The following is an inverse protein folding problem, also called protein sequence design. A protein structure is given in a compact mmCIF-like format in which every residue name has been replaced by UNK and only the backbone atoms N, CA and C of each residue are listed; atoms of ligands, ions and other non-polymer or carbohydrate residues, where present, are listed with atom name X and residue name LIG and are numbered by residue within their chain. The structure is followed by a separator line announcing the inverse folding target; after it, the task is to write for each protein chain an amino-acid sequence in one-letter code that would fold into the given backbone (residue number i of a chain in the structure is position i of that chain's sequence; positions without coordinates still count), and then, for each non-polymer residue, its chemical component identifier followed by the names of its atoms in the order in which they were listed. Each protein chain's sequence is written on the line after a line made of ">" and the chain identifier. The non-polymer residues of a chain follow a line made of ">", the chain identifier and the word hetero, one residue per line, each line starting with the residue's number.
data_IF_394906229310
#
_entry.id   IF_394906229310
#
_cell.length_a   1.000
_cell.length_b   1.000
_cell.length_c   1.000
_cell.angle_alpha   90.00
_cell.angle_beta   90.00
_cell.angle_gamma   90.00
#
_symmetry.space_group_name_H-M   'P 1'
#
loop_
_entity.id
_entity.type
_entity.pdbx_description
1 polymer ?
#
# COMPACT_ATOMS: atom_id res chain seq x y z
N UNK A 1 11.27 41.06 -21.04
CA UNK A 1 10.92 40.86 -19.80
C UNK A 1 9.19 40.39 -19.18
N UNK A 2 8.74 40.03 -20.20
CA UNK A 2 7.35 39.89 -20.11
C UNK A 2 6.66 37.82 -19.73
N UNK A 3 8.11 37.53 -20.08
CA UNK A 3 7.81 35.89 -20.06
C UNK A 3 7.82 35.13 -18.60
N UNK A 4 7.94 35.72 -17.55
CA UNK A 4 7.97 35.06 -16.11
C UNK A 4 6.30 35.37 -15.20
N UNK A 5 5.15 35.70 -15.92
CA UNK A 5 4.62 35.99 -15.39
C UNK A 5 3.35 34.83 -15.24
N UNK A 6 3.19 34.21 -16.36
CA UNK A 6 2.37 33.15 -16.97
C UNK A 6 2.74 32.15 -16.05
N UNK A 7 3.84 31.73 -15.84
CA UNK A 7 3.86 30.27 -15.51
C UNK A 7 4.01 30.53 -13.63
N UNK A 8 4.02 31.47 -12.99
CA UNK A 8 3.71 31.85 -11.43
C UNK A 8 2.24 31.03 -11.24
N UNK A 9 1.82 31.73 -12.32
CA UNK A 9 0.06 31.38 -12.00
C UNK A 9 -0.49 29.75 -12.27
N UNK A 10 0.18 29.52 -13.09
CA UNK A 10 -0.12 28.24 -13.89
C UNK A 10 0.57 27.06 -12.65
N UNK A 11 1.76 27.60 -12.63
CA UNK A 11 2.28 26.68 -11.21
C UNK A 11 1.72 26.59 -9.99
N UNK A 12 1.36 27.55 -9.64
CA UNK A 12 0.35 27.75 -8.11
C UNK A 12 -1.19 27.52 -8.37
N UNK A 13 -1.84 27.23 -9.16
CA UNK A 13 -2.51 26.22 -9.72
C UNK A 13 -2.34 24.86 -9.17
N UNK A 14 -1.09 24.14 -9.97
CA UNK A 14 -1.00 23.03 -9.62
C UNK A 14 -0.34 22.47 -8.33
N UNK A 15 0.20 23.19 -7.33
CA UNK A 15 0.67 23.35 -6.10
C UNK A 15 -0.85 23.15 -5.15
N UNK A 16 -1.94 24.29 -5.60
CA UNK A 16 -3.01 24.32 -4.75
C UNK A 16 -3.77 22.66 -5.10
N UNK A 17 -4.21 22.22 -6.15
CA UNK A 17 -4.89 21.35 -6.97
C UNK A 17 -3.80 19.59 -6.48
N UNK A 18 -2.95 19.47 -6.21
CA UNK A 18 -2.10 18.93 -6.08
C UNK A 18 -2.50 18.55 -4.36
N UNK A 19 -2.43 19.81 -3.42
CA UNK A 19 -2.63 19.80 -1.94
C UNK A 19 -3.95 19.66 -2.38
N UNK A 20 -5.03 19.14 -3.23
CA UNK A 20 -6.43 18.82 -2.51
C UNK A 20 -7.04 17.34 -2.20
N UNK A 21 -5.51 16.65 -2.23
CA UNK A 21 -5.90 15.10 -1.52
C UNK A 21 -6.14 15.31 -0.06
N UNK A 22 -5.28 16.16 0.46
CA UNK A 22 -5.86 16.87 1.73
C UNK A 22 -6.57 17.14 2.40
N UNK A 23 -8.01 17.51 1.50
CA UNK A 23 -9.17 17.64 1.84
C UNK A 23 -10.13 15.95 2.27
N UNK A 24 -9.51 14.65 1.63
CA UNK A 24 -10.27 13.62 1.78
C UNK A 24 -9.76 13.35 2.99
N UNK A 25 -10.50 13.24 3.82
CA UNK A 25 -10.42 12.68 5.33
C UNK A 25 -9.61 11.22 5.26
N UNK A 26 -10.35 10.06 4.24
CA UNK A 26 -9.80 9.30 4.18
C UNK A 26 -8.55 8.78 3.45
N UNK A 27 -8.22 9.87 2.99
CA UNK A 27 -6.76 9.76 2.69
C UNK A 27 -6.15 10.07 3.86
N UNK A 28 -6.10 10.67 4.47
CA UNK A 28 -5.19 11.74 6.02
C UNK A 28 -5.33 10.61 6.68
N UNK A 29 -6.61 10.05 6.98
CA UNK A 29 -6.35 9.12 8.00
C UNK A 29 -5.76 7.73 7.96
N UNK A 30 -5.51 7.62 6.67
CA UNK A 30 -4.57 6.15 5.93
C UNK A 30 -3.19 6.55 5.80
N UNK A 31 -3.13 7.80 5.37
CA UNK A 31 -1.87 8.15 4.95
C UNK A 31 -1.42 8.27 6.68
N UNK A 32 -1.74 8.64 7.74
CA UNK A 32 -0.93 8.82 9.28
C UNK A 32 -1.21 7.45 9.43
N UNK A 33 -1.79 6.38 9.16
CA UNK A 33 -1.74 5.34 9.78
C UNK A 33 -0.36 4.58 9.01
N UNK A 34 -0.31 4.62 7.66
CA UNK A 34 0.96 4.49 6.49
C UNK A 34 2.47 5.12 7.31
N UNK A 35 2.26 6.38 7.41
CA UNK A 35 3.15 7.09 7.90
C UNK A 35 4.27 6.35 9.36
N UNK A 36 2.80 5.50 10.47
CA UNK A 36 3.55 5.17 11.53
C UNK A 36 3.80 3.55 11.06
N UNK A 37 3.37 2.90 10.18
CA UNK A 37 3.67 1.83 9.62
C UNK A 37 4.96 1.69 9.20
N UNK A 38 5.19 2.67 8.21
CA UNK A 38 6.96 2.95 8.29
C UNK A 38 7.72 3.36 8.99
N UNK A 39 7.37 4.44 10.23
CA UNK A 39 8.24 4.68 11.06
C UNK A 39 8.99 3.10 11.57
N UNK A 40 7.69 2.22 12.15
CA UNK A 40 7.70 1.33 12.91
C UNK A 40 8.73 0.26 11.91
N UNK A 41 8.40 0.05 10.74
CA UNK A 41 9.41 -0.86 9.00
C UNK A 41 11.16 -0.35 9.41
N UNK A 42 11.03 1.47 9.57
CA UNK A 42 12.37 2.23 9.62
C UNK A 42 12.81 1.63 10.83
N UNK A 43 12.85 1.24 12.16
CA UNK A 43 13.68 0.75 13.32
C UNK A 43 13.72 -0.37 12.82
N UNK A 44 13.32 -1.13 12.11
CA UNK A 44 14.22 -2.71 11.61
C UNK A 44 15.61 -2.28 11.32
N UNK A 45 16.10 -1.27 11.08
CA UNK A 45 17.54 -1.11 10.21
C UNK A 45 18.94 -1.39 11.61
N UNK A 46 17.74 -1.23 13.12
CA UNK A 46 18.74 -1.11 14.58
C UNK A 46 18.90 -2.63 15.11
N UNK A 47 17.71 -3.67 14.19
CA UNK A 47 17.33 -5.03 14.71
C UNK A 47 19.23 -5.60 15.03
N UNK A 48 19.99 -5.65 13.64
CA UNK A 48 21.48 -6.15 14.06
C UNK A 48 22.12 -5.50 15.17
N UNK A 49 22.08 -4.40 15.88
CA UNK A 49 22.77 -4.08 16.55
C UNK A 49 21.72 -3.74 17.67
N UNK A 50 20.74 -4.40 17.48
CA UNK A 50 20.06 -5.01 19.12
C UNK A 50 20.43 -6.62 19.19
N UNK A 51 20.44 -7.26 18.37
CA UNK A 51 20.92 -8.53 18.63
C UNK A 51 21.95 -8.96 19.01
N UNK A 52 23.26 -8.11 18.53
CA UNK A 52 24.77 -7.51 18.79
C UNK A 52 25.07 -7.20 20.15
N UNK A 53 23.82 -6.24 20.88
CA UNK A 53 23.85 -5.89 22.02
C UNK A 53 23.40 -6.79 23.36
N UNK A 54 22.34 -7.08 22.73
CA UNK A 54 21.51 -7.31 23.86
C UNK A 54 21.47 -9.23 23.75
N UNK A 55 21.94 -10.16 23.18
CA UNK A 55 22.34 -11.50 22.84
C UNK A 55 23.78 -11.77 22.71
N UNK A 56 24.42 -10.74 22.46
CA UNK A 56 26.18 -10.89 22.70
C UNK A 56 26.25 -11.75 21.09
N UNK A 57 25.64 -11.80 20.26
CA UNK A 57 25.59 -12.40 18.61
C UNK A 57 26.69 -11.90 18.03
N UNK A 58 27.78 -11.82 17.43
CA UNK A 58 28.46 -11.76 16.07
C UNK A 58 27.61 -10.75 15.56
N UNK A 59 28.03 -9.63 14.70
CA UNK A 59 28.21 -8.98 13.88
C UNK A 59 27.26 -9.33 12.35
N UNK A 60 28.02 -10.50 11.98
CA UNK A 60 27.92 -10.89 10.41
C UNK A 60 26.59 -12.19 10.96
N UNK A 61 26.61 -12.34 12.22
CA UNK A 61 25.31 -13.35 12.52
C UNK A 61 23.99 -12.90 12.34
N UNK A 62 24.22 -11.44 13.20
CA UNK A 62 22.97 -10.34 13.60
C UNK A 62 22.72 -9.63 12.16
N UNK A 63 23.14 -10.02 11.19
CA UNK A 63 22.90 -9.24 10.11
C UNK A 63 22.47 -10.45 8.66
N UNK A 64 22.95 -11.24 9.08
CA UNK A 64 22.83 -12.67 7.90
C UNK A 64 21.40 -12.86 8.87
N UNK A 65 21.12 -13.02 9.97
CA UNK A 65 19.66 -13.37 10.16
C UNK A 65 18.60 -12.41 9.70
N UNK A 66 18.86 -11.33 9.71
CA UNK A 66 18.06 -10.35 9.03
C UNK A 66 18.02 -10.36 7.41
N UNK A 67 18.94 -10.62 7.11
CA UNK A 67 19.01 -10.54 5.76
C UNK A 67 18.14 -11.76 5.11
N UNK A 68 18.44 -12.95 5.78
CA UNK A 68 17.68 -14.38 5.25
C UNK A 68 15.95 -14.10 5.77
N UNK A 69 15.31 -13.42 7.15
CA UNK A 69 14.24 -12.88 7.44
C UNK A 69 13.59 -12.22 6.34
N UNK A 70 14.29 -10.89 5.70
CA UNK A 70 13.96 -10.29 4.53
C UNK A 70 14.06 -10.95 3.06
N UNK A 71 14.58 -11.58 2.95
CA UNK A 71 14.20 -12.34 1.66
C UNK A 71 13.14 -13.11 1.57
N UNK A 72 12.35 -13.89 2.98
CA UNK A 72 11.32 -14.72 3.26
C UNK A 72 10.14 -13.85 3.05
N UNK A 73 10.70 -11.98 3.41
CA UNK A 73 9.28 -11.50 3.38
C UNK A 73 8.82 -10.99 2.26
N UNK A 74 9.48 -11.45 1.30
CA UNK A 74 9.01 -11.07 -0.73
C UNK A 74 8.20 -12.28 -1.20
N UNK A 75 8.28 -13.46 -0.33
CA UNK A 75 7.31 -14.44 -0.20
C UNK A 75 5.92 -14.55 0.10
N UNK A 76 6.10 -14.08 1.29
CA UNK A 76 5.03 -13.70 1.98
C UNK A 76 4.34 -12.29 1.43
N UNK A 77 5.00 -11.23 1.14
CA UNK A 77 4.23 -10.54 0.06
C UNK A 77 3.48 -10.81 -1.07
N UNK A 78 3.97 -11.92 -2.05
CA UNK A 78 3.37 -12.44 -2.85
C UNK A 78 2.20 -13.63 -2.38
N UNK A 79 2.13 -13.89 -1.25
CA UNK A 79 1.40 -14.52 -0.45
C UNK A 79 -0.08 -14.12 0.15
N UNK A 80 0.22 -12.47 0.64
CA UNK A 80 -0.56 -11.98 1.00
C UNK A 80 -1.19 -11.21 -0.15
N UNK A 81 -0.62 -10.34 -1.02
CA UNK A 81 -1.33 -9.86 -2.27
C UNK A 81 -2.50 -10.86 -2.80
N UNK A 82 -1.87 -11.99 -3.02
CA UNK A 82 -3.33 -13.06 -3.09
C UNK A 82 -4.36 -13.01 -2.61
N UNK A 83 -3.91 -13.30 -1.30
CA UNK A 83 -5.27 -13.33 -0.11
C UNK A 83 -5.79 -12.33 -0.07
N UNK A 84 -5.45 -11.14 -0.22
CA UNK A 84 -6.19 -10.02 -0.27
C UNK A 84 -7.11 -9.33 -1.51
N UNK A 85 -6.22 -10.26 -2.75
CA UNK A 85 -6.98 -9.90 -3.96
C UNK A 85 -8.12 -10.91 -4.11
N UNK A 86 -7.90 -11.79 -3.84
CA UNK A 86 -9.08 -12.99 -3.69
C UNK A 86 -9.91 -12.98 -2.56
N UNK A 87 -9.51 -12.24 -0.87
CA UNK A 87 -10.87 -12.64 -0.23
C UNK A 87 -11.18 -10.81 0.27
N UNK A 88 -10.55 -10.24 -0.31
CA UNK A 88 -10.39 -8.80 0.77
C UNK A 88 -11.18 -7.69 -0.64
N UNK A 89 -11.17 -8.51 -1.75
CA UNK A 89 -11.68 -7.81 -3.17
C UNK A 89 -13.03 -7.43 -2.82
N UNK A 90 -14.09 -8.36 -2.38
CA UNK A 90 -15.45 -8.05 -2.44
C UNK A 90 -15.69 -6.89 -1.14
N UNK A 91 -14.96 -6.93 0.31
CA UNK A 91 -15.47 -5.95 1.07
C UNK A 91 -14.55 -4.68 0.96
N UNK A 92 -15.49 -3.29 1.01
CA UNK A 92 -14.58 -2.43 0.44
C UNK A 92 -14.26 -2.08 2.16
N UNK A 93 -14.32 -2.63 3.17
CA UNK A 93 -13.79 -2.31 4.56
C UNK A 93 -12.65 -3.75 4.92
N UNK A 94 -12.52 -4.38 3.38
CA UNK A 94 -11.78 -5.69 3.73
C UNK A 94 -10.36 -4.85 4.25
N UNK A 95 -9.35 -4.45 3.32
CA UNK A 95 -8.22 -3.67 2.59
C UNK A 95 -7.81 -2.93 4.44
N UNK A 96 -8.38 -1.68 4.55
CA UNK A 96 -8.04 -1.54 5.64
C UNK A 96 -8.26 -2.10 6.81
N UNK A 97 -8.89 -3.03 6.90
CA UNK A 97 -9.16 -4.39 8.35
C UNK A 97 -8.17 -5.27 8.01
N UNK A 98 -7.72 -5.34 7.18
CA UNK A 98 -6.61 -6.45 6.99
C UNK A 98 -5.37 -5.69 7.16
N UNK A 99 -5.26 -4.37 6.69
CA UNK A 99 -4.04 -3.64 7.20
C UNK A 99 -3.99 -3.51 9.18
N UNK A 100 -4.90 -3.60 9.23
CA UNK A 100 -5.60 -3.08 10.68
C UNK A 100 -4.57 -4.89 11.27
N UNK A 101 -5.22 -5.65 11.17
CA UNK A 101 -4.94 -7.01 11.95
C UNK A 101 -3.62 -7.20 11.70
N UNK A 102 -3.05 -7.15 10.49
CA UNK A 102 -1.52 -7.40 10.07
C UNK A 102 -0.73 -6.46 11.39
N UNK A 103 -0.99 -5.34 10.96
CA UNK A 103 -0.29 -4.48 11.95
C UNK A 103 -0.58 -4.76 13.30
N UNK A 104 -1.52 -4.55 13.83
CA UNK A 104 -1.72 -5.45 15.22
C UNK A 104 -0.46 -6.49 16.03
N UNK A 105 -1.11 -7.55 14.47
CA UNK A 105 -0.44 -9.31 14.53
C UNK A 105 1.50 -8.75 14.78
N UNK A 106 1.64 -7.92 14.13
CA UNK A 106 2.81 -7.02 14.27
C UNK A 106 3.77 -6.79 15.50
N UNK A 107 2.74 -6.07 15.97
CA UNK A 107 2.85 -4.97 17.10
C UNK A 107 2.97 -6.28 18.22
N UNK A 108 2.05 -7.10 18.23
CA UNK A 108 2.46 -7.99 19.58
C UNK A 108 3.34 -8.92 19.04
N UNK A 109 3.87 -9.50 17.87
CA UNK A 109 4.80 -9.76 17.61
C UNK A 109 5.97 -9.65 18.09
N UNK A 110 6.61 -8.44 18.09
CA UNK A 110 7.28 -7.51 18.32
C UNK A 110 7.63 -7.22 19.90
N UNK A 111 6.38 -7.01 20.51
CA UNK A 111 6.58 -7.02 21.85
C UNK A 111 7.14 -7.90 22.50
N UNK A 112 6.22 -9.13 21.49
CA UNK A 112 6.80 -10.70 22.50
C UNK A 112 8.45 -10.39 22.43
N UNK A 113 8.61 -10.63 21.30
CA UNK A 113 10.52 -10.43 20.70
C UNK A 113 11.00 -9.30 21.48
N UNK A 114 11.04 -8.73 21.90
CA UNK A 114 11.52 -7.65 22.72
C UNK A 114 11.77 -7.98 24.45
N UNK A 115 10.59 -8.57 24.64
CA UNK A 115 10.24 -8.80 26.27
C UNK A 115 10.72 -10.28 26.69
N UNK A 116 11.59 -10.83 25.01
CA UNK A 116 11.69 -12.29 25.53
C UNK A 116 13.50 -12.18 25.86
N UNK A 117 13.66 -13.04 26.92
CA UNK A 117 15.34 -12.84 27.92
C UNK A 117 15.74 -14.19 26.66
N UNK A 118 15.08 -15.30 25.47
CA UNK A 118 15.51 -16.04 25.00
C UNK A 118 16.16 -15.74 23.52
N UNK A 119 16.97 -15.83 23.06
CA UNK A 119 17.38 -15.46 21.70
C UNK A 119 16.68 -15.93 20.75
N UNK A 120 16.41 -17.28 20.72
CA UNK A 120 15.40 -17.87 19.31
C UNK A 120 14.00 -17.68 19.72
N UNK A 121 13.12 -17.05 20.56
CA UNK A 121 11.86 -16.66 21.13
C UNK A 121 12.46 -15.27 20.35
N UNK A 122 13.10 -14.40 20.35
CA UNK A 122 13.28 -12.86 19.60
C UNK A 122 13.42 -13.07 18.57
N UNK A 123 14.01 -14.12 17.53
CA UNK A 123 14.26 -14.37 16.52
C UNK A 123 13.09 -15.07 16.03
N UNK A 124 12.42 -15.54 16.75
CA UNK A 124 10.90 -15.80 16.09
C UNK A 124 9.88 -14.46 16.16
N UNK A 125 10.11 -13.99 17.30
CA UNK A 125 9.08 -12.92 16.86
C UNK A 125 9.56 -11.98 15.95
N UNK A 126 10.88 -11.36 16.25
CA UNK A 126 11.26 -10.64 14.72
C UNK A 126 10.69 -11.24 13.75
N UNK A 127 11.19 -12.61 13.19
CA UNK A 127 10.67 -12.99 11.95
C UNK A 127 9.13 -13.19 11.30
N UNK A 128 8.25 -13.51 12.66
CA UNK A 128 6.91 -13.18 12.57
C UNK A 128 6.06 -12.06 12.04
N UNK A 129 7.23 -10.97 12.89
CA UNK A 129 6.72 -9.50 12.75
C UNK A 129 7.14 -9.18 11.07
N UNK A 130 8.15 -9.46 11.05
CA UNK A 130 8.81 -9.15 9.33
C UNK A 130 7.77 -9.72 8.15
N UNK A 131 7.27 -10.66 8.85
CA UNK A 131 6.36 -11.68 7.50
C UNK A 131 5.32 -11.61 7.74
N UNK A 132 4.73 -10.78 8.48
CA UNK A 132 3.20 -10.09 8.91
C UNK A 132 3.10 -8.53 7.65
N UNK A 133 4.29 -7.77 8.14
CA UNK A 133 4.56 -7.06 7.62
C UNK A 133 4.78 -6.83 5.70
N UNK A 134 5.44 -8.01 5.50
CA UNK A 134 5.30 -8.40 3.97
C UNK A 134 3.82 -9.03 3.92
N UNK A 135 3.25 -9.73 4.10
CA UNK A 135 1.78 -10.46 4.12
C UNK A 135 0.97 -8.93 3.99
N UNK A 136 0.90 -7.37 4.37
CA UNK A 136 0.33 -6.36 4.19
C UNK A 136 0.82 -5.39 3.26
N UNK A 137 2.15 -6.11 2.50
CA UNK A 137 2.64 -5.01 1.81
C UNK A 137 1.77 -4.32 0.14
N UNK A 138 1.03 -5.78 -0.30
CA UNK A 138 0.22 -5.43 -1.13
C UNK A 138 -0.94 -4.38 -1.21
N UNK A 139 -1.41 -5.08 -0.06
CA UNK A 139 -2.51 -3.51 0.21
C UNK A 139 -2.25 -2.48 0.72
N UNK A 140 -1.00 -1.61 0.62
CA UNK A 140 -1.01 -0.34 1.36
C UNK A 140 -1.37 0.64 -0.16
N UNK A 141 -0.62 0.29 -1.34
CA UNK A 141 -0.33 1.05 -2.65
C UNK A 141 -1.92 0.82 -3.07
N UNK A 142 -2.24 0.04 -2.85
CA UNK A 142 -3.77 0.05 -3.42
C UNK A 142 -4.85 0.46 -2.59
N UNK A 143 -4.65 0.93 -1.37
CA UNK A 143 -5.90 1.26 -0.40
C UNK A 143 -5.10 3.24 -0.70
N UNK A 144 -3.95 3.75 -1.06
CA UNK A 144 -3.87 5.11 -1.42
C UNK A 144 -4.94 5.51 -2.71
N UNK A 145 -4.76 4.09 -4.03
CA UNK A 145 -5.71 4.70 -4.94
C UNK A 145 -6.78 4.58 -5.00
N UNK A 146 -7.39 4.04 -4.05
CA UNK A 146 -8.55 3.26 -3.96
C UNK A 146 -9.59 4.79 -2.71
N UNK A 147 -8.43 5.42 -1.94
CA UNK A 147 -9.08 6.37 -1.42
C UNK A 147 -9.57 7.94 -1.93
N UNK A 148 -8.74 8.51 -3.57
CA UNK A 148 -8.86 9.06 -3.66
C UNK A 148 -9.54 9.30 -5.05
N UNK A 149 -10.18 10.32 -6.26
CA UNK A 149 -10.60 10.32 -7.13
C UNK A 149 -9.19 10.16 -8.12
N UNK A 150 -9.63 9.69 -9.60
CA UNK A 150 -8.61 9.00 -10.09
C UNK A 150 -7.62 10.04 -10.40
N UNK A 151 -8.27 11.73 -10.58
CA UNK A 151 -7.55 12.97 -11.33
C UNK A 151 -6.30 13.39 -10.32
N UNK A 152 -6.57 12.89 -9.14
CA UNK A 152 -5.64 12.84 -7.86
C UNK A 152 -4.64 11.98 -7.62
N UNK A 153 -4.62 10.56 -8.09
CA UNK A 153 -3.91 9.31 -7.81
C UNK A 153 -2.72 9.54 -7.61
N UNK A 154 -2.11 9.98 -8.62
CA UNK A 154 -0.43 10.59 -8.80
C UNK A 154 0.08 11.40 -7.82
N UNK A 155 -0.66 12.64 -7.10
CA UNK A 155 -0.09 13.59 -6.27
C UNK A 155 -0.28 13.17 -4.93
N UNK A 156 -1.20 12.21 -4.51
CA UNK A 156 -1.51 11.10 -3.91
C UNK A 156 -0.96 10.04 -3.76
N UNK A 157 -0.38 9.28 -4.18
CA UNK A 157 1.07 8.43 -4.53
C UNK A 157 2.10 9.05 -4.14
N UNK A 158 2.75 10.26 -4.51
CA UNK A 158 3.34 11.38 -4.65
C UNK A 158 4.16 11.36 -3.17
N UNK A 159 2.87 11.94 -3.26
CA UNK A 159 3.23 12.62 -0.98
C UNK A 159 2.85 11.53 -0.60
N UNK A 160 2.60 10.23 -0.53
CA UNK A 160 2.41 9.00 0.21
C UNK A 160 4.15 8.93 0.18
N UNK A 161 4.87 8.49 -0.95
CA UNK A 161 6.16 8.35 -1.22
C UNK A 161 7.31 8.77 -0.44
N UNK A 162 6.66 10.60 -0.37
CA UNK A 162 7.76 11.33 0.48
C UNK A 162 7.59 11.37 2.24
N UNK A 163 6.48 10.94 2.33
CA UNK A 163 5.73 10.68 3.74
C UNK A 163 6.15 9.02 4.34
N UNK A 164 6.25 7.88 3.57
CA UNK A 164 7.08 6.80 3.84
C UNK A 164 8.51 6.84 3.87
N UNK A 165 8.62 7.11 2.70
CA UNK A 165 10.24 6.97 2.32
C UNK A 165 11.06 8.37 2.43
N UNK A 166 10.74 9.20 2.54
CA UNK A 166 11.18 10.70 3.23
C UNK A 166 11.53 10.69 4.76
N UNK A 167 10.22 10.74 5.24
CA UNK A 167 9.88 11.40 6.73
C UNK A 167 9.79 10.08 7.69
N UNK A 168 9.54 9.29 7.03
CA UNK A 168 9.34 7.69 8.17
C UNK A 168 10.89 7.16 8.90
N UNK A 169 11.47 7.46 6.74
CA UNK A 169 12.85 6.73 7.09
C UNK A 169 14.31 7.68 7.99
N UNK A 170 13.06 8.77 7.81
CA UNK A 170 14.57 9.64 9.07
C UNK A 170 13.55 9.25 10.41
N UNK A 171 12.82 9.97 11.00
CA UNK A 171 11.81 10.05 12.05
C UNK A 171 12.53 8.70 12.61
N UNK A 172 11.78 8.06 12.43
CA UNK A 172 12.27 6.26 13.55
C UNK A 172 13.40 5.94 13.81
N UNK A 173 14.32 6.05 13.09
CA UNK A 173 15.83 5.88 13.37
C UNK A 173 16.03 6.58 14.31
N UNK A 174 16.12 7.94 13.83
CA UNK A 174 16.57 8.91 14.75
C UNK A 174 15.53 8.76 16.22
N UNK A 175 14.65 8.83 16.21
CA UNK A 175 14.18 8.61 17.56
C UNK A 175 14.58 7.22 18.29
N UNK A 176 14.83 6.49 17.54
CA UNK A 176 15.36 4.91 17.89
C UNK A 176 16.96 5.28 18.57
N UNK A 177 17.73 6.19 17.76
CA UNK A 177 18.97 6.94 18.30
C UNK A 177 18.79 7.62 19.52
N UNK A 178 18.18 8.93 19.76
CA UNK A 178 18.31 9.41 20.69
C UNK A 178 17.19 9.29 21.82
N UNK A 179 16.56 8.02 22.04
CA UNK A 179 15.88 6.80 23.07
C UNK A 179 17.41 6.37 23.64
N UNK A 180 18.12 5.63 22.82
CA UNK A 180 19.21 4.58 22.92
C UNK A 180 20.20 5.53 24.09
N UNK A 181 20.44 6.54 23.60
CA UNK A 181 21.26 7.24 24.10
C UNK A 181 20.80 7.88 25.51
N UNK A 182 19.97 7.75 25.67
CA UNK A 182 19.34 8.33 27.23
C UNK A 182 18.72 7.02 27.66
N UNK A 183 18.19 5.83 27.11
CA UNK A 183 17.89 4.24 28.55
C UNK A 183 19.03 3.26 27.67
N UNK A 184 18.41 2.42 26.79
CA UNK A 184 19.20 1.15 26.64
C UNK A 184 18.46 1.17 24.86
N UNK A 185 19.41 0.24 24.30
CA UNK A 185 18.45 -0.38 22.61
C UNK A 185 17.66 -0.96 22.72
N UNK A 186 17.41 -1.92 24.38
CA UNK A 186 16.42 -3.03 24.23
C UNK A 186 15.21 -1.50 24.53
N UNK A 187 15.05 -1.15 25.45
CA UNK A 187 14.35 -0.23 25.89
C UNK A 187 13.79 0.46 24.03
N UNK A 188 14.62 1.09 23.34
CA UNK A 188 14.35 1.94 22.68
C UNK A 188 13.75 1.23 21.30
N UNK A 189 13.77 -0.43 21.46
CA UNK A 189 13.04 -0.51 20.45
C UNK A 189 11.60 -1.10 20.32
N UNK A 190 11.23 -0.76 21.76
CA UNK A 190 9.63 -0.40 21.83
C UNK A 190 8.81 0.41 20.92
N UNK A 191 9.72 1.82 20.42
CA UNK A 191 8.91 2.28 19.78
C UNK A 191 8.38 1.80 18.04
N UNK A 192 9.15 0.42 17.94
CA UNK A 192 8.31 -0.01 16.67
C UNK A 192 6.87 -0.78 17.06
N UNK A 193 6.95 -1.89 18.16
CA UNK A 193 5.67 -1.71 18.18
C UNK A 193 4.41 -0.88 18.44
N UNK A 194 4.92 0.11 19.39
CA UNK A 194 4.36 1.11 19.73
C UNK A 194 3.74 1.98 18.48
N UNK A 195 4.15 2.30 17.37
CA UNK A 195 4.14 2.45 16.27
C UNK A 195 2.73 1.70 15.16
N UNK A 196 3.43 0.33 15.14
CA UNK A 196 2.77 -1.10 14.43
C UNK A 196 0.84 -0.77 15.24
N UNK A 197 0.96 -0.98 16.35
CA UNK A 197 0.00 -0.62 17.74
C UNK A 197 -1.13 0.49 17.21
N UNK A 198 -0.44 1.62 16.97
CA UNK A 198 -1.12 2.82 16.40
C UNK A 198 -1.64 2.53 15.07
N UNK A 199 -0.97 2.37 14.46
CA UNK A 199 -1.00 1.88 12.89
C UNK A 199 -2.45 1.04 12.62
N UNK A 200 -2.87 -0.11 13.42
CA UNK A 200 -3.67 -0.52 13.22
C UNK A 200 -4.92 -0.01 14.04
N UNK A 201 -5.16 0.39 15.33
CA UNK A 201 -5.95 1.78 15.73
C UNK A 201 -6.58 2.84 14.60
N UNK A 202 -5.70 3.15 14.07
CA UNK A 202 -5.93 4.72 13.33
C UNK A 202 -6.81 3.59 11.85
N UNK A 203 -6.34 2.32 11.54
CA UNK A 203 -6.47 1.25 10.27
C UNK A 203 -8.49 0.68 11.02
N UNK A 204 -8.59 1.02 12.32
CA UNK A 204 -9.76 0.75 12.57
C UNK A 204 -11.00 1.82 12.75
N UNK A 205 -10.08 2.46 12.79
CA UNK A 205 -10.94 3.84 12.53
C UNK A 205 -11.25 4.16 11.49
N UNK A 206 -10.45 4.05 10.24
CA UNK A 206 -10.86 3.81 9.11
C UNK A 206 -12.58 3.61 8.84
N UNK A 207 -12.57 1.96 8.82
CA UNK A 207 -14.12 1.89 7.93
C UNK A 207 -15.55 2.18 9.16
N UNK A 208 -14.61 2.85 10.29
CA UNK A 208 -15.89 3.56 11.07
C UNK A 208 -16.39 4.82 10.33
N UNK A 209 -15.42 5.77 9.88
CA UNK A 209 -15.70 6.92 9.27
C UNK A 209 -16.02 6.70 7.80
N UNK A 210 -16.09 5.26 7.53
CA UNK A 210 -15.67 5.00 5.98
C UNK A 210 -17.54 4.91 5.53
N UNK A 211 -18.09 4.14 6.65
CA UNK A 211 -18.59 3.58 6.81
C UNK A 211 -20.13 4.84 6.70
N UNK A 212 -19.64 6.24 6.90
CA UNK A 212 -20.87 7.23 7.15
C UNK A 212 -21.19 8.44 5.63
N UNK A 213 -20.13 7.94 4.70
CA UNK A 213 -20.16 8.66 3.51
C UNK A 213 -20.01 8.04 2.00
N UNK A 214 -21.04 7.80 1.79
CA UNK A 214 -21.73 7.48 0.46
C UNK A 214 -20.35 7.40 -0.22
N UNK A 215 -19.77 6.73 -1.11
CA UNK A 215 -19.26 6.86 -2.72
C UNK A 215 -19.56 5.69 -3.41
N UNK A 216 -20.46 5.47 -3.84
CA UNK A 216 -21.36 4.49 -4.79
C UNK A 216 -20.48 5.00 -5.86
N UNK A 217 -19.37 4.25 -6.32
CA UNK A 217 -18.94 4.36 -7.62
C UNK A 217 -20.25 3.79 -8.82
N UNK A 218 -20.46 4.58 -9.70
CA UNK A 218 -21.86 4.48 -10.70
C UNK A 218 -21.04 3.15 -11.25
N UNK A 219 -19.56 2.83 -11.34
CA UNK A 219 -19.02 1.93 -12.85
C UNK A 219 -19.12 0.91 -12.55
N UNK A 220 -19.97 -0.10 -11.26
CA UNK A 220 -20.41 -1.01 -10.82
C UNK A 220 -21.83 -1.42 -12.03
N UNK A 221 -22.61 -0.15 -12.02
CA UNK A 221 -24.36 -0.20 -12.89
C UNK A 221 -23.66 -0.29 -14.01
N UNK A 222 -23.32 1.19 -14.36
CA UNK A 222 -22.40 0.92 -15.85
C UNK A 222 -22.24 -0.21 -16.39
N UNK A 223 -20.91 -0.77 -15.88
CA UNK A 223 -20.63 -1.93 -16.29
C UNK A 223 -21.55 -3.10 -16.84
N UNK A 224 -22.33 -3.36 -15.67
CA UNK A 224 -23.53 -4.65 -15.91
C UNK A 224 -24.83 -3.86 -16.37
N UNK A 225 -25.06 -2.94 -17.01
CA UNK A 225 -26.00 -2.42 -17.83
C UNK A 225 -25.17 -2.35 -19.01
N UNK A 226 -24.32 -1.76 -19.12
CA UNK A 226 -23.39 -2.19 -20.45
C UNK A 226 -23.31 -3.60 -20.95
N UNK A 227 -23.39 -4.42 -20.49
CA UNK A 227 -23.04 -6.40 -20.55
C UNK A 227 -24.69 -6.23 -21.09
N UNK A 228 -25.47 -6.31 -20.31
CA UNK A 228 -26.95 -6.73 -20.16
C UNK A 228 -27.35 -5.92 -21.55
N UNK A 229 -27.01 -4.88 -22.19
CA UNK A 229 -26.88 -4.46 -23.21
C UNK A 229 -26.90 -5.06 -24.86
N UNK A 230 -25.86 -5.43 -24.75
CA UNK A 230 -24.60 -5.97 -25.64
C UNK A 230 -25.31 -7.29 -25.34
N UNK A 231 -25.58 -7.81 -24.57
CA UNK A 231 -26.02 -9.52 -24.50
C UNK A 231 -27.60 -9.34 -24.83
N UNK A 232 -28.35 -8.39 -24.90
CA UNK A 232 -29.53 -8.38 -25.67
C UNK A 232 -29.86 -7.85 -26.81
N UNK A 233 -28.97 -7.29 -27.49
CA UNK A 233 -28.36 -6.78 -28.90
C UNK A 233 -28.29 -7.96 -29.46
N UNK A 234 -27.15 -9.22 -29.03
CA UNK A 234 -26.94 -10.15 -29.36
C UNK A 234 -27.85 -11.29 -29.86
N UNK A 235 -28.69 -11.55 -28.74
CA UNK A 235 -29.77 -12.17 -28.49
C UNK A 235 -30.81 -11.64 -29.74
N UNK A 236 -31.13 -10.55 -30.00
CA UNK A 236 -32.24 -10.29 -30.89
C UNK A 236 -31.38 -9.93 -32.20
N UNK A 237 -30.42 -10.51 -32.73
CA UNK A 237 -29.80 -10.70 -33.81
C UNK A 237 -29.84 -9.23 -34.64
N UNK A 238 -29.40 -8.28 -33.57
CA UNK A 238 -29.73 -6.44 -34.02
C UNK A 238 -28.33 -6.35 -33.83
N UNK A 239 -27.13 -6.79 -34.80
CA UNK A 239 -25.90 -6.47 -35.16
C UNK A 239 -25.77 -5.84 -36.38
N UNK A 240 -26.50 -4.55 -36.22
CA UNK A 240 -26.31 -3.73 -37.21
C UNK A 240 -24.81 -2.38 -36.51
N UNK A 241 -23.85 -2.60 -37.77
CA UNK A 241 -22.36 -2.29 -37.66
C UNK A 241 -22.47 -0.65 -37.15
N UNK A 242 -22.45 -0.22 -35.78
CA UNK A 242 -22.24 1.01 -35.41
C UNK A 242 -20.92 1.12 -35.18
N UNK A 243 -20.70 2.69 -35.61
CA UNK A 243 -18.73 2.68 -35.21
C UNK A 243 -18.98 3.06 -33.71
N UNK A 244 -18.44 2.65 -33.06
CA UNK A 244 -17.76 2.61 -31.66
C UNK A 244 -16.70 3.44 -31.46
N UNK A 245 -16.81 4.65 -31.79
CA UNK A 245 -15.70 5.82 -31.09
C UNK A 245 -15.27 5.85 -29.89
N UNK A 246 -14.03 4.45 -29.60
CA UNK A 246 -13.01 4.26 -28.53
C UNK A 246 -12.45 5.74 -28.67
N UNK A 247 -12.44 6.49 -27.33
CA UNK A 247 -11.45 7.21 -27.43
C UNK A 247 -10.25 7.16 -27.13
N UNK A 248 -8.98 6.58 -28.04
CA UNK A 248 -7.97 6.04 -28.03
C UNK A 248 -7.51 5.35 -29.06
N UNK A 249 -6.63 5.76 -30.01
CA UNK A 249 -6.19 5.25 -31.15
C UNK A 249 -4.87 5.75 -31.22
N UNK A 250 -3.69 5.00 -30.85
CA UNK A 250 -1.86 5.42 -31.68
C UNK A 250 -2.51 5.81 -32.96
N UNK A 251 -1.73 6.42 -33.71
CA UNK A 251 -1.49 6.90 -34.74
C UNK A 251 -0.03 5.74 -35.02
N UNK A 252 -0.56 4.92 -35.51
CA UNK A 252 0.39 4.20 -36.77
C UNK A 252 0.09 4.52 -38.09
N UNK A 253 1.19 4.87 -39.23
CA UNK A 253 1.19 5.34 -40.31
C UNK A 253 0.60 4.39 -41.13
N UNK A 254 -0.23 4.25 -42.06
CA UNK A 254 -1.09 3.47 -43.44
C UNK A 254 0.15 2.39 -44.21
N UNK A 255 -0.02 1.69 -43.91
CA UNK A 255 0.26 1.14 -45.38
C UNK A 255 0.46 -0.80 -44.35
N UNK A 256 -0.39 -1.82 -44.70
CA UNK A 256 -0.34 -3.20 -45.72
C UNK A 256 -1.59 -3.80 -45.80
N UNK A 257 -2.28 -4.05 -46.74
CA UNK A 257 -3.38 -5.02 -47.48
C UNK A 257 -2.92 -6.37 -46.88
N UNK A 258 -4.45 -6.91 -46.36
CA UNK A 258 -4.40 -8.47 -46.65
C UNK A 258 -3.72 -9.54 -45.45
N UNK A 259 -4.66 -9.73 -44.66
CA UNK A 259 -4.58 -10.83 -44.12
C UNK A 259 -6.33 -11.35 -43.22
N UNK A 260 -7.04 -12.29 -43.95
CA UNK A 260 -8.17 -12.68 -43.81
C UNK A 260 -7.88 -13.89 -42.99
N UNK A 261 -8.41 -13.45 -41.77
CA UNK A 261 -9.34 -14.29 -40.71
C UNK A 261 -10.00 -15.30 -40.84
N UNK A 262 -9.99 -16.86 -41.09
CA UNK A 262 -10.68 -17.34 -41.25
C UNK A 262 -11.39 -17.86 -40.01
N UNK A 263 -12.54 -18.24 -40.00
CA UNK A 263 -13.32 -19.40 -39.22
C UNK A 263 -12.80 -20.40 -38.77
N UNK A 264 -12.37 -21.15 -37.72
CA UNK A 264 -12.71 -22.32 -37.63
C UNK A 264 -13.96 -22.57 -36.61
N UNK A 265 -14.97 -23.23 -36.05
CA UNK A 265 -15.78 -23.72 -34.77
C UNK A 265 -14.83 -24.99 -34.98
N UNK A 266 -15.01 -25.79 -33.67
CA UNK A 266 -14.72 -26.64 -33.34
C UNK A 266 -15.88 -27.38 -31.89
N UNK A 267 -16.96 -27.43 -32.24
CA UNK A 267 -17.66 -28.35 -31.01
C UNK A 267 -17.38 -29.42 -31.11
N UNK A 268 -16.64 -30.15 -29.65
CA UNK A 268 -17.09 -31.45 -28.97
C UNK A 268 -17.09 -30.94 -27.68
#
# INVERSE_FOLDING_TARGET
>A
MAHSRGNRTAEKTWVRDSLAVFRYPAYVLHTVALLLFFIAMSVQIWIPAYLHRVFALTNPQASGFLAQVLLYTLSMGLIGGYFSSLLLRQYRWGFPLFLASTSLLAARAFTLAYSSQTLSHAQVGIAAEIAAFGFSAGTLTTLIVETVPPQLRNSAMAYSIVLTSGLAGVIGPELVGQLSDRYTLGVAMYVAPVAYASTGRYGWCLPCGWRDRNQVHPVSRHIHGTLRRVRRECRQGLWRETPVMLPWQPSFPSGCAGCTVRSTAFAA
#
